data_IF_214421139970
#
_entry.id   IF_214421139970
#
_cell.length_a   1.000
_cell.length_b   1.000
_cell.length_c   1.000
_cell.angle_alpha   90.00
_cell.angle_beta   90.00
_cell.angle_gamma   90.00
#
_symmetry.space_group_name_H-M   'P 1'
#
loop_
_entity.id
_entity.type
_entity.pdbx_description
1 polymer ?
#
# COMPACT_ATOMS: atom_id res chain seq x y z
N UNK A 1 -6.97 -0.30 15.02
CA UNK A 1 -8.16 -0.08 14.68
C UNK A 1 -8.03 -0.22 13.44
N UNK A 2 -9.04 -0.38 12.49
CA UNK A 2 -8.87 -0.73 11.12
C UNK A 2 -9.87 0.13 10.69
N UNK A 3 -10.99 0.48 10.91
CA UNK A 3 -11.83 1.64 10.99
C UNK A 3 -10.98 3.30 10.40
N UNK A 4 -10.50 3.30 11.13
CA UNK A 4 -9.29 4.36 11.37
C UNK A 4 -8.56 4.48 9.56
N UNK A 5 -8.70 6.03 9.32
CA UNK A 5 -7.53 6.28 8.14
C UNK A 5 -6.29 5.98 8.31
N UNK A 6 -5.56 5.27 8.25
CA UNK A 6 -3.97 5.45 8.38
C UNK A 6 -2.99 6.84 7.68
N UNK A 7 -2.12 7.03 7.66
CA UNK A 7 -1.14 7.82 7.28
C UNK A 7 -1.02 7.46 5.66
N UNK A 8 -0.56 6.13 5.45
CA UNK A 8 -0.96 5.91 3.74
C UNK A 8 -0.90 4.42 3.78
N UNK A 9 -0.84 3.53 2.47
CA UNK A 9 -1.39 2.24 1.94
C UNK A 9 -0.31 1.99 1.00
N UNK A 10 0.43 0.56 1.39
CA UNK A 10 1.00 -0.23 0.27
C UNK A 10 -0.26 -1.16 -0.37
N UNK A 11 0.19 -1.10 -1.22
CA UNK A 11 -1.40 -1.16 -2.03
C UNK A 11 -0.49 -2.47 -2.71
N UNK A 12 -1.55 -4.00 -2.80
CA UNK A 12 -0.82 -5.37 -4.11
C UNK A 12 -0.77 -4.69 -5.00
N UNK A 13 -1.53 -3.98 -5.72
CA UNK A 13 -1.44 -3.38 -7.17
C UNK A 13 -0.44 -4.26 -8.47
N UNK A 14 -0.62 -5.29 -8.54
CA UNK A 14 0.44 -5.73 -9.53
C UNK A 14 0.38 -5.29 -10.84
N UNK A 15 -0.39 -4.34 -11.43
CA UNK A 15 -0.42 -3.60 -12.73
C UNK A 15 -1.89 -4.24 -13.32
N UNK A 16 -2.59 -4.91 -12.50
CA UNK A 16 -3.61 -4.95 -13.57
C UNK A 16 -5.07 -4.12 -13.60
N UNK A 17 -5.54 -3.98 -14.79
CA UNK A 17 -6.45 -2.74 -15.06
C UNK A 17 -7.46 -2.95 -13.93
N UNK A 18 -8.49 -4.20 -13.46
CA UNK A 18 -9.32 -4.36 -13.58
C UNK A 18 -9.25 -4.76 -11.36
N UNK A 19 -8.10 -5.33 -11.29
CA UNK A 19 -7.74 -5.68 -9.81
C UNK A 19 -6.87 -4.16 -9.16
N UNK A 20 -6.58 -3.52 -9.93
CA UNK A 20 -5.79 -2.44 -9.15
C UNK A 20 -6.89 -1.27 -8.95
N UNK A 21 -8.03 -0.53 -9.64
CA UNK A 21 -9.23 -0.67 -9.57
C UNK A 21 -9.95 -0.78 -8.40
N UNK A 22 -10.33 -2.41 -8.68
CA UNK A 22 -11.23 -3.12 -7.67
C UNK A 22 -10.33 -2.34 -6.00
N UNK A 23 -8.87 -3.29 -6.42
CA UNK A 23 -8.56 -2.56 -4.93
C UNK A 23 -8.57 -1.13 -4.32
N UNK A 24 -8.14 -0.30 -5.34
CA UNK A 24 -8.15 1.23 -4.81
C UNK A 24 -9.83 1.88 -4.47
N UNK A 25 -10.46 1.09 -5.40
CA UNK A 25 -12.11 1.52 -5.22
C UNK A 25 -12.47 1.33 -3.40
N UNK A 26 -12.31 -0.38 -3.16
CA UNK A 26 -12.00 -0.84 -1.88
C UNK A 26 -11.38 0.34 -0.85
N UNK A 27 -10.22 0.75 -0.70
CA UNK A 27 -9.54 1.53 0.02
C UNK A 27 -10.20 2.94 -0.39
N UNK A 28 -10.60 3.53 -1.27
CA UNK A 28 -11.74 4.63 -0.43
C UNK A 28 -13.44 4.86 -0.12
N UNK A 29 -13.75 3.43 -0.63
CA UNK A 29 -14.96 3.03 0.38
C UNK A 29 -14.82 2.83 2.04
N UNK A 30 -13.32 2.63 2.51
CA UNK A 30 -13.31 2.38 3.75
C UNK A 30 -12.39 3.67 4.50
N UNK A 31 -11.81 4.49 3.44
CA UNK A 31 -10.74 5.33 4.49
C UNK A 31 -10.88 6.39 3.72
N UNK A 32 -11.50 6.73 1.97
CA UNK A 32 -11.37 7.89 1.42
C UNK A 32 -10.20 7.59 0.61
N UNK A 33 -9.80 9.23 0.20
CA UNK A 33 -8.78 9.39 -0.70
C UNK A 33 -7.08 9.50 0.44
N UNK A 34 -6.17 8.78 0.01
CA UNK A 34 -5.39 9.22 1.23
C UNK A 34 -3.93 8.94 -0.22
N UNK A 35 -2.65 9.20 0.46
CA UNK A 35 -1.57 8.70 -0.25
C UNK A 35 -1.22 6.96 0.15
N UNK A 36 -1.08 6.44 -1.49
CA UNK A 36 -0.66 5.05 -1.24
C UNK A 36 0.29 4.85 -2.63
N UNK A 37 0.95 4.11 -2.79
CA UNK A 37 1.99 3.52 -3.38
C UNK A 37 1.56 1.46 -3.59
N UNK A 38 2.68 1.10 -4.48
CA UNK A 38 2.82 0.01 -5.12
C UNK A 38 4.32 -0.30 -4.91
N UNK A 39 4.78 -1.03 -4.56
CA UNK A 39 6.04 -1.62 -5.13
C UNK A 39 6.87 -1.97 -5.81
N UNK A 40 5.54 -2.71 -6.76
CA UNK A 40 6.01 -3.98 -7.61
C UNK A 40 6.12 -2.86 -9.01
N UNK A 41 6.45 -2.17 -9.18
CA UNK A 41 6.67 -1.10 -10.48
C UNK A 41 8.08 -1.36 -10.69
N UNK A 42 8.42 -1.15 -9.33
CA UNK A 42 9.92 -1.54 -8.71
C UNK A 42 10.86 -3.05 -9.33
N UNK A 43 9.99 -3.53 -8.24
CA UNK A 43 10.69 -4.87 -8.17
C UNK A 43 10.03 -6.11 -8.47
N UNK A 44 9.02 -5.52 -9.22
CA UNK A 44 8.15 -7.03 -10.26
C UNK A 44 7.30 -7.32 -9.03
N UNK A 45 6.37 -8.89 -9.57
CA UNK A 45 5.62 -9.27 -8.72
C UNK A 45 5.96 -10.78 -8.04
N UNK A 46 7.17 -10.94 -6.48
CA UNK A 46 7.70 -11.56 -6.35
C UNK A 46 6.89 -12.31 -5.07
N UNK A 47 5.22 -12.88 -6.15
CA UNK A 47 4.87 -14.36 -5.92
C UNK A 47 4.11 -13.86 -4.12
N UNK A 48 4.10 -15.01 -3.41
CA UNK A 48 3.76 -15.32 -2.31
C UNK A 48 4.10 -14.67 -1.22
N UNK A 49 5.51 -13.85 -1.59
CA UNK A 49 6.59 -12.88 -0.81
C UNK A 49 5.81 -11.33 -1.11
N UNK A 50 5.06 -11.46 -1.96
CA UNK A 50 4.50 -9.72 -2.47
C UNK A 50 4.55 -8.81 -0.92
N UNK A 51 3.44 -9.49 -0.34
CA UNK A 51 2.84 -9.11 0.87
C UNK A 51 4.22 -8.41 1.84
N UNK A 52 5.22 -9.55 2.04
CA UNK A 52 6.05 -9.04 3.17
C UNK A 52 7.14 -8.03 2.41
N UNK A 53 7.15 -8.33 1.45
CA UNK A 53 8.05 -6.80 0.83
C UNK A 53 7.22 -5.54 0.68
N UNK A 54 5.85 -5.95 0.66
CA UNK A 54 5.21 -4.57 0.75
C UNK A 54 5.38 -4.06 2.15
N UNK A 55 5.63 -5.22 3.61
CA UNK A 55 5.39 -4.84 4.96
C UNK A 55 6.92 -4.15 4.99
N UNK A 56 7.88 -4.89 4.63
CA UNK A 56 9.46 -4.32 4.51
C UNK A 56 9.22 -3.11 4.02
N UNK A 57 8.75 -2.56 2.93
CA UNK A 57 8.87 -1.11 2.10
C UNK A 57 8.04 -0.23 3.07
N UNK A 58 6.98 -0.34 3.80
CA UNK A 58 6.04 0.44 4.89
C UNK A 58 6.88 0.76 6.14
N UNK A 59 7.46 -0.15 6.80
CA UNK A 59 8.36 0.12 7.67
C UNK A 59 9.87 0.56 7.24
N UNK A 60 10.43 0.58 6.06
CA UNK A 60 11.48 1.80 5.57
C UNK A 60 10.77 2.90 5.40
N UNK A 61 9.97 3.32 4.40
CA UNK A 61 9.54 4.39 4.40
C UNK A 61 8.99 5.04 5.80
N UNK A 62 8.28 4.90 7.07
CA UNK A 62 8.04 5.08 8.40
C UNK A 62 8.89 5.43 8.95
N UNK A 63 10.29 4.42 9.24
CA UNK A 63 11.36 5.15 9.83
C UNK A 63 12.17 6.14 8.96
N UNK A 64 12.24 6.07 7.48
CA UNK A 64 13.17 7.08 7.22
C UNK A 64 12.35 8.26 6.59
N UNK A 65 10.74 8.10 7.03
CA UNK A 65 10.13 9.38 6.50
C UNK A 65 10.26 10.03 5.27
N UNK A 66 10.96 9.10 4.24
CA UNK A 66 11.02 8.86 2.94
C UNK A 66 9.94 8.41 1.87
N UNK A 67 9.53 9.14 0.98
CA UNK A 67 8.40 8.87 -0.44
C UNK A 67 9.43 8.78 -1.28
N UNK A 68 9.01 7.49 -1.81
CA UNK A 68 9.64 7.19 -3.22
C UNK A 68 8.67 8.02 -4.43
N UNK A 69 9.83 8.71 -5.25
CA UNK A 69 9.27 8.95 -6.60
C UNK A 69 8.39 7.63 -7.78
N UNK A 70 7.58 7.52 -7.50
CA UNK A 70 6.58 6.67 -8.50
C UNK A 70 6.77 7.15 -9.95
N UNK A 71 7.47 5.81 -10.59
CA UNK A 71 7.79 5.66 -11.69
C UNK A 71 6.75 5.13 -13.06
N UNK A 72 5.65 5.43 -12.09
CA UNK A 72 4.38 4.81 -13.21
C UNK A 72 3.16 5.35 -13.31
N UNK A 73 2.43 5.22 -14.37
CA UNK A 73 0.69 6.02 -13.77
C UNK A 73 0.08 5.03 -12.70
N UNK A 74 -0.54 6.26 -12.14
CA UNK A 74 -1.67 5.56 -10.88
C UNK A 74 -2.99 6.11 -10.94
N UNK A 75 -3.39 5.10 -10.52
CA UNK A 75 -5.21 5.38 -10.17
C UNK A 75 -5.40 6.29 -8.78
N UNK A 76 -4.61 6.21 -7.77
CA UNK A 76 -4.12 6.73 -6.63
C UNK A 76 -3.55 7.77 -6.32
N UNK A 77 -3.62 8.72 -5.03
CA UNK A 77 -2.87 9.72 -4.62
C UNK A 77 -1.36 9.31 -4.50
N UNK A 78 -0.23 9.79 -5.73
CA UNK A 78 1.11 9.29 -5.31
C UNK A 78 1.43 10.22 -4.73
N UNK A 79 1.03 11.18 -3.64
CA UNK A 79 1.73 12.28 -2.33
C UNK A 79 2.50 11.60 -1.35
N UNK A 80 3.20 11.74 -0.55
CA UNK A 80 4.10 11.75 0.49
C UNK A 80 2.51 12.15 1.71
N UNK A 81 2.50 10.90 2.82
CA UNK A 81 1.52 11.65 3.61
C UNK A 81 1.98 12.55 4.40
N UNK A 82 1.37 13.22 5.49
CA UNK A 82 1.84 14.29 6.49
C UNK A 82 2.04 14.18 7.36
N UNK A 83 1.64 12.72 8.25
CA UNK A 83 2.11 11.99 9.16
C UNK A 83 3.23 10.25 9.02
N UNK A 84 3.71 10.29 9.86
CA UNK A 84 4.76 8.58 9.20
C UNK A 84 4.92 8.20 10.65
N UNK A 85 3.69 7.63 10.90
CA UNK A 85 2.88 6.82 12.09
C UNK A 85 2.67 5.37 12.07
N UNK A 86 1.74 5.52 11.15
CA UNK A 86 1.22 3.95 10.37
C UNK A 86 0.90 4.30 9.34
N UNK A 87 1.30 2.71 8.81
CA UNK A 87 0.82 2.06 6.97
C UNK A 87 0.09 1.16 7.12
N UNK A 88 -1.24 0.78 6.42
CA UNK A 88 -1.76 -0.27 6.03
C UNK A 88 -1.11 -1.08 5.00
N UNK A 89 -1.12 -2.50 4.71
CA UNK A 89 0.00 -3.10 3.78
C UNK A 89 -1.44 -4.44 3.24
N UNK A 90 -1.99 -4.06 2.22
CA UNK A 90 -2.92 -4.56 1.06
C UNK A 90 -2.20 -6.33 0.51
N UNK A 91 -2.55 -7.27 0.60
CA UNK A 91 -2.23 -8.74 0.58
C UNK A 91 -2.99 -9.32 -0.47
N UNK A 92 -2.95 -9.50 -1.60
CA UNK A 92 -4.13 -10.12 -2.69
C UNK A 92 -3.56 -11.51 -2.77
N UNK A 93 -4.52 -12.40 -3.34
CA UNK A 93 -3.79 -13.90 -3.99
C UNK A 93 -4.98 -14.58 -4.83
N UNK A 94 -4.96 -15.80 -5.04
CA UNK A 94 -5.64 -16.10 -6.57
C UNK A 94 -6.31 -17.16 -4.94
N UNK A 95 -7.88 -17.24 -5.78
CA UNK A 95 -9.10 -18.39 -4.38
C UNK A 95 -9.42 -17.42 -3.66
N UNK A 96 -9.28 -16.35 -3.58
CA UNK A 96 -9.74 -15.23 -2.84
C UNK A 96 -9.40 -15.36 -1.32
N UNK A 97 -8.11 -15.36 -1.51
CA UNK A 97 -7.29 -14.88 -0.33
C UNK A 97 -6.38 -13.79 -0.42
N UNK A 98 -7.25 -13.14 0.78
CA UNK A 98 -7.02 -11.31 0.75
C UNK A 98 -6.41 -11.20 2.34
N UNK A 99 -5.91 -10.08 2.72
CA UNK A 99 -5.11 -9.42 3.55
C UNK A 99 -4.99 -7.72 4.07
N UNK A 100 -5.01 -7.66 4.85
CA UNK A 100 -4.57 -6.65 5.00
C UNK A 100 -3.92 -6.42 6.78
N UNK A 101 -2.23 -6.11 6.95
CA UNK A 101 -1.81 -5.81 8.01
C UNK A 101 -1.76 -3.99 8.56
N UNK A 102 -1.79 -3.67 9.55
CA UNK A 102 -1.65 -2.26 9.72
C UNK A 102 -0.07 -2.22 10.87
N UNK A 103 0.74 -1.71 10.45
CA UNK A 103 1.83 -1.37 11.09
C UNK A 103 2.01 0.16 11.94
N UNK A 104 2.21 0.48 13.10
CA UNK A 104 2.51 1.49 13.74
C UNK A 104 4.05 1.39 13.67
N UNK A 105 4.30 2.78 13.72
CA UNK A 105 5.92 2.58 13.95
C UNK A 105 6.19 4.14 15.50
N UNK A 106 6.59 3.81 16.56
CA UNK A 106 6.91 4.27 17.44
C UNK A 106 8.24 4.48 17.75
N UNK A 107 8.96 5.82 17.46
CA UNK A 107 10.05 6.06 17.51
C UNK A 107 10.91 6.57 19.01
#
# INVERSE_FOLDING_TARGET
DMGAAPDFVVLHAPGTRQGDAAEWHAVQQVWGDLPALSIKGYIGHSLGAAPLLGLAAALYLLENRHWHTIPYATLWTPSPPVRWREAVVVGLGYGGVMGAVRVAYDA
#
